data_IF_886639748108
#
_entry.id   IF_886639748108
#
_cell.length_a   1.000
_cell.length_b   1.000
_cell.length_c   1.000
_cell.angle_alpha   90.00
_cell.angle_beta   90.00
_cell.angle_gamma   90.00
#
_symmetry.space_group_name_H-M   'P 1'
#
loop_
_entity.id
_entity.type
_entity.pdbx_description
1 polymer ?
#
# COMPACT_ATOMS: atom_id res chain seq x y z
N UNK A 1 2.28 -3.63 -11.66
CA UNK A 1 2.94 -3.27 -10.69
C UNK A 1 1.47 -2.80 -9.45
N UNK A 2 1.16 -3.73 -8.49
CA UNK A 2 0.13 -3.13 -7.67
C UNK A 2 0.92 -1.89 -6.37
N UNK A 3 0.57 -0.59 -6.46
CA UNK A 3 1.12 -0.07 -5.08
C UNK A 3 0.08 -0.13 -4.38
N UNK A 4 0.41 -0.01 -2.91
CA UNK A 4 -0.39 0.32 -2.02
C UNK A 4 0.45 1.14 -1.31
N UNK A 5 -0.20 2.15 -1.15
CA UNK A 5 0.53 3.65 -0.71
C UNK A 5 -0.11 3.84 0.91
N UNK A 6 0.41 3.44 2.03
CA UNK A 6 0.57 3.71 3.50
C UNK A 6 0.47 5.14 3.74
N UNK A 7 0.92 6.18 3.15
CA UNK A 7 1.36 7.64 3.48
C UNK A 7 1.40 8.43 2.05
N UNK A 8 2.02 8.96 2.11
CA UNK A 8 2.62 10.14 0.72
C UNK A 8 3.49 9.45 0.41
N UNK A 9 3.21 9.16 -1.20
CA UNK A 9 4.00 8.83 -1.99
C UNK A 9 4.08 9.17 -3.41
N UNK A 10 5.29 8.58 -4.03
CA UNK A 10 5.29 9.18 -5.50
C UNK A 10 5.57 8.23 -6.40
N UNK A 11 5.40 7.93 -7.73
CA UNK A 11 6.10 6.82 -8.34
C UNK A 11 6.93 7.21 -9.09
N UNK A 12 8.34 6.59 -9.47
CA UNK A 12 8.95 7.07 -10.27
C UNK A 12 10.35 6.05 -10.39
N UNK A 13 10.74 6.69 -12.02
CA UNK A 13 11.33 5.41 -12.75
C UNK A 13 12.90 6.03 -12.81
N UNK A 14 13.76 6.02 -12.80
CA UNK A 14 15.62 6.17 -13.49
C UNK A 14 15.34 7.07 -14.42
N UNK A 15 13.74 7.59 -15.54
CA UNK A 15 14.19 8.10 -16.68
C UNK A 15 13.01 9.05 -15.89
N UNK A 16 12.23 9.37 -14.52
CA UNK A 16 10.94 10.33 -14.13
C UNK A 16 10.00 10.01 -14.11
N UNK A 17 9.33 10.39 -13.56
CA UNK A 17 7.87 10.55 -12.64
C UNK A 17 7.20 9.45 -13.84
N UNK A 18 6.41 8.21 -13.12
CA UNK A 18 5.82 7.35 -14.14
C UNK A 18 4.42 7.66 -13.75
N UNK A 19 3.44 7.58 -14.92
CA UNK A 19 1.94 7.31 -14.37
C UNK A 19 1.36 6.14 -13.72
N UNK A 20 0.59 6.23 -12.28
CA UNK A 20 0.38 5.83 -12.26
C UNK A 20 -1.07 5.30 -12.32
N UNK A 21 -1.66 4.25 -12.26
CA UNK A 21 -3.12 4.31 -12.84
C UNK A 21 -4.04 3.99 -11.10
N UNK A 22 -4.34 5.19 -10.59
CA UNK A 22 -5.46 4.86 -9.39
C UNK A 22 -6.97 3.94 -9.84
N UNK A 23 -6.52 2.62 -9.42
CA UNK A 23 -8.24 2.02 -10.06
C UNK A 23 -9.34 1.20 -8.52
N UNK A 24 -8.35 1.67 -7.14
CA UNK A 24 -8.89 1.45 -6.44
C UNK A 24 -8.84 1.80 -4.69
N UNK A 25 -9.59 2.21 -4.21
CA UNK A 25 -9.67 2.72 -3.04
C UNK A 25 -9.92 2.00 -1.57
N UNK A 26 -8.68 1.69 -0.67
CA UNK A 26 -8.75 1.27 0.88
C UNK A 26 -10.79 1.62 1.39
N UNK A 27 -11.30 1.50 1.62
CA UNK A 27 -12.49 1.78 2.61
C UNK A 27 -11.98 1.39 3.96
N UNK A 28 -12.00 2.14 4.94
CA UNK A 28 -12.13 1.34 6.33
C UNK A 28 -12.81 1.26 6.62
N UNK A 29 -13.14 0.13 7.67
CA UNK A 29 -14.41 -0.59 8.65
C UNK A 29 -14.25 -0.04 9.78
N UNK A 30 -15.26 -0.38 10.31
CA UNK A 30 -15.29 -0.13 11.69
C UNK A 30 -14.34 -0.96 12.80
N UNK A 31 -13.00 -0.31 13.51
CA UNK A 31 -12.31 -0.37 14.28
C UNK A 31 -10.71 -0.65 13.18
N UNK A 32 -10.80 -0.34 12.05
CA UNK A 32 -9.96 -0.20 11.03
C UNK A 32 -8.90 0.54 11.52
N UNK A 33 -8.92 1.75 11.92
CA UNK A 33 -8.39 2.90 12.71
C UNK A 33 -6.55 2.55 12.76
N UNK A 34 -5.96 3.36 12.34
CA UNK A 34 -3.81 2.64 11.98
C UNK A 34 -3.62 1.33 11.29
N UNK A 35 -4.14 0.41 11.24
CA UNK A 35 -4.01 -0.84 10.54
C UNK A 35 -2.73 -0.42 9.09
N UNK A 36 -3.14 0.25 7.88
CA UNK A 36 -2.44 0.69 7.16
C UNK A 36 -1.46 1.26 7.14
N UNK A 37 -1.21 2.28 8.28
CA UNK A 37 0.35 2.97 8.85
C UNK A 37 0.56 1.41 9.80
N UNK A 38 0.27 0.88 10.44
CA UNK A 38 0.82 -0.18 10.77
C UNK A 38 1.66 -1.23 9.68
N UNK A 39 0.89 -1.53 8.88
CA UNK A 39 1.43 -2.08 7.63
C UNK A 39 2.87 -1.60 7.22
N UNK A 40 2.90 0.06 7.05
CA UNK A 40 3.75 0.89 6.77
C UNK A 40 4.96 0.77 7.63
N UNK A 41 4.79 0.88 9.10
CA UNK A 41 5.48 0.80 10.04
C UNK A 41 6.32 -1.05 9.67
N UNK A 42 5.62 -1.75 9.98
CA UNK A 42 6.73 -3.19 9.75
C UNK A 42 7.09 -3.09 8.24
N UNK A 43 6.70 -2.64 6.97
CA UNK A 43 7.73 -3.20 5.96
C UNK A 43 8.58 -1.82 6.13
N UNK A 44 8.67 -1.28 6.57
CA UNK A 44 9.70 -0.08 6.81
C UNK A 44 11.13 -0.37 7.56
N UNK A 45 10.55 -1.11 9.08
CA UNK A 45 11.60 -1.26 10.18
C UNK A 45 11.65 -3.01 10.14
N UNK A 46 10.93 -3.70 9.57
CA UNK A 46 10.71 -5.11 9.79
C UNK A 46 11.06 -6.00 8.62
N UNK A 47 10.85 -5.14 7.59
CA UNK A 47 11.50 -5.67 6.26
C UNK A 47 10.36 -5.90 5.40
N UNK A 48 10.35 -6.99 4.44
CA UNK A 48 9.78 -7.73 3.82
C UNK A 48 8.67 -8.61 4.25
N UNK A 49 7.52 -8.27 4.38
CA UNK A 49 6.43 -8.97 4.85
C UNK A 49 6.13 -9.89 4.11
N UNK A 50 5.30 -10.93 4.11
CA UNK A 50 4.87 -12.11 3.91
C UNK A 50 3.20 -11.77 3.49
N UNK A 51 2.50 -12.00 2.68
CA UNK A 51 1.30 -11.25 2.24
C UNK A 51 0.69 -12.56 1.29
N UNK A 52 -0.63 -12.85 1.76
CA UNK A 52 -1.66 -13.52 0.95
C UNK A 52 -2.37 -12.55 0.08
N UNK A 53 -2.78 -12.48 -1.39
CA UNK A 53 -4.11 -11.60 -1.71
C UNK A 53 -5.14 -12.47 -1.92
N UNK A 54 -6.57 -12.63 -1.47
CA UNK A 54 -7.36 -13.50 -1.94
C UNK A 54 -8.44 -12.57 -2.27
N UNK A 55 -9.45 -13.41 -3.43
CA UNK A 55 -10.78 -12.73 -3.16
C UNK A 55 -11.45 -13.12 -2.27
N UNK A 56 -12.70 -12.96 -1.80
CA UNK A 56 -13.76 -12.82 -0.64
C UNK A 56 -14.80 -12.92 -1.32
N UNK A 57 -15.74 -14.20 -1.58
CA UNK A 57 -17.46 -14.29 -2.09
C UNK A 57 -18.19 -13.34 -1.29
#
# INVERSE_FOLDING_TARGET
>A
EIFFPYGACTTSSKVGQLAANHFASIIPDDGWGDRLREVGRRVLWDGAQRIVITESA
#
